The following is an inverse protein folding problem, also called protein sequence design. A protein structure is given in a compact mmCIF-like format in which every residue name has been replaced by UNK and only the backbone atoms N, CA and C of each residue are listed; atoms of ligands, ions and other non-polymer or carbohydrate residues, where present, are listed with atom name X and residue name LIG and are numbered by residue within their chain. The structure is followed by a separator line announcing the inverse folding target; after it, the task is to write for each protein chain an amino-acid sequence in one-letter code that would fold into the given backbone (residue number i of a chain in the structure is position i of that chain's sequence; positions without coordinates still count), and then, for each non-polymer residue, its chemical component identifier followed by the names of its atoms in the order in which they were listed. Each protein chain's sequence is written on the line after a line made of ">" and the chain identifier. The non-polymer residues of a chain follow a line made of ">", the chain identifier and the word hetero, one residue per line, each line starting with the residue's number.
data_IF_149223731047
#
_entry.id   IF_149223731047
#
_cell.length_a   1.000
_cell.length_b   1.000
_cell.length_c   1.000
_cell.angle_alpha   90.00
_cell.angle_beta   90.00
_cell.angle_gamma   90.00
#
_symmetry.space_group_name_H-M   'P 1'
#
loop_
_entity.id
_entity.type
_entity.pdbx_description
1 polymer ?
#
# COMPACT_ATOMS: atom_id res chain seq x y z
N UNK A 1 -18.06 -20.52 8.81
CA UNK A 1 -17.43 -19.05 8.98
C UNK A 1 -16.83 -19.10 7.67
N UNK A 2 -17.61 -18.45 7.28
CA UNK A 2 -17.61 -18.14 5.55
C UNK A 2 -16.52 -16.92 5.26
N UNK A 3 -15.45 -17.23 4.72
CA UNK A 3 -14.70 -16.51 4.30
C UNK A 3 -14.86 -15.80 3.06
N UNK A 4 -15.14 -14.71 2.84
CA UNK A 4 -15.41 -13.75 1.60
C UNK A 4 -14.59 -14.02 0.82
N UNK A 5 -14.93 -14.41 -0.37
CA UNK A 5 -15.51 -14.17 -1.71
C UNK A 5 -14.62 -14.07 -2.76
N UNK A 6 -13.25 -14.37 -2.74
CA UNK A 6 -12.76 -15.07 -3.94
C UNK A 6 -11.41 -16.40 -3.88
N UNK A 7 -12.11 -16.93 -5.08
CA UNK A 7 -11.53 -18.52 -4.95
C UNK A 7 -9.87 -17.61 -5.23
N UNK A 8 -8.38 -18.58 -4.76
CA UNK A 8 -7.22 -18.60 -5.55
C UNK A 8 -7.06 -18.17 -6.65
N UNK A 9 -8.14 -19.03 -7.91
CA UNK A 9 -7.96 -19.03 -9.08
C UNK A 9 -8.43 -17.51 -9.50
N UNK A 10 -9.19 -16.66 -9.01
CA UNK A 10 -9.33 -15.21 -9.03
C UNK A 10 -8.34 -14.31 -8.77
N UNK A 11 -7.60 -14.77 -7.44
CA UNK A 11 -6.75 -13.93 -7.21
C UNK A 11 -5.53 -13.69 -8.44
N UNK A 12 -4.69 -15.52 -8.74
CA UNK A 12 -4.09 -15.81 -9.66
C UNK A 12 -4.92 -14.97 -11.47
N UNK A 13 -5.76 -15.23 -11.59
CA UNK A 13 -6.20 -14.44 -12.72
C UNK A 13 -5.99 -12.91 -12.60
N UNK A 14 -6.14 -12.57 -11.37
CA UNK A 14 -6.55 -11.07 -10.89
C UNK A 14 -4.09 -10.53 -11.07
N UNK A 15 -4.15 -11.46 -10.62
CA UNK A 15 -2.23 -10.94 -10.67
C UNK A 15 -1.99 -11.11 -11.72
N UNK A 16 -2.76 -11.71 -12.80
CA UNK A 16 -1.85 -12.45 -14.37
C UNK A 16 -0.71 -13.55 -14.59
N UNK A 17 -1.18 -14.61 -13.10
CA UNK A 17 -0.14 -15.18 -13.06
C UNK A 17 -1.28 -17.15 -12.97
N UNK A 18 -0.54 -18.39 -13.19
CA UNK A 18 -1.06 -19.75 -13.00
C UNK A 18 -1.26 -19.51 -11.62
N UNK A 19 -2.09 -20.39 -11.04
CA UNK A 19 -2.87 -20.86 -9.79
C UNK A 19 -1.40 -22.03 -9.03
N UNK A 20 -0.91 -22.39 -9.95
CA UNK A 20 0.48 -23.10 -9.78
C UNK A 20 1.73 -22.44 -9.36
N UNK A 21 1.78 -21.47 -9.55
CA UNK A 21 2.88 -20.09 -9.37
C UNK A 21 2.28 -19.87 -8.26
N UNK A 22 1.12 -19.38 -7.82
CA UNK A 22 0.77 -18.21 -6.66
C UNK A 22 1.01 -19.14 -5.47
N UNK A 23 0.73 -20.28 -5.78
CA UNK A 23 0.42 -21.71 -4.31
C UNK A 23 2.35 -22.01 -4.39
N UNK A 24 3.08 -21.96 -5.44
CA UNK A 24 4.60 -22.44 -4.77
C UNK A 24 4.65 -21.56 -4.47
N UNK A 25 4.58 -19.81 -5.00
CA UNK A 25 5.54 -18.45 -4.36
C UNK A 25 4.89 -18.45 -2.63
N UNK A 26 3.94 -18.82 -2.43
CA UNK A 26 2.74 -18.69 -1.00
C UNK A 26 3.85 -19.58 -0.43
N UNK A 27 3.93 -20.79 -0.29
CA UNK A 27 4.87 -21.83 -0.05
C UNK A 27 6.31 -21.42 0.21
N UNK A 28 6.85 -21.45 -1.05
CA UNK A 28 7.95 -20.51 -0.76
C UNK A 28 8.44 -19.36 0.32
N UNK A 29 8.18 -18.24 0.09
CA UNK A 29 7.72 -17.15 1.27
C UNK A 29 7.25 -17.39 2.16
N UNK A 30 6.50 -18.54 2.66
CA UNK A 30 5.94 -18.77 4.11
C UNK A 30 4.46 -17.33 4.07
N UNK A 31 4.31 -17.22 2.66
CA UNK A 31 3.14 -16.26 2.97
C UNK A 31 1.79 -16.86 3.32
N UNK A 32 0.78 -16.17 4.33
CA UNK A 32 -0.42 -15.98 4.80
C UNK A 32 -1.42 -15.75 3.30
N UNK A 33 -2.13 -16.64 2.48
CA UNK A 33 -2.69 -16.27 1.33
C UNK A 33 -3.95 -15.53 1.61
N UNK A 34 -4.50 -16.00 2.78
CA UNK A 34 -5.47 -15.08 3.64
C UNK A 34 -5.46 -13.52 3.76
N UNK A 35 -4.22 -13.33 4.58
CA UNK A 35 -3.88 -12.46 4.35
C UNK A 35 -3.68 -11.13 3.16
N UNK A 36 -3.20 -11.72 2.16
CA UNK A 36 -2.96 -11.33 0.82
C UNK A 36 -3.85 -11.16 0.05
N UNK A 37 -5.19 -11.76 0.32
CA UNK A 37 -6.60 -12.03 -0.16
C UNK A 37 -7.38 -10.44 0.12
N UNK A 38 -7.27 -10.25 1.82
CA UNK A 38 -7.71 -8.99 2.82
C UNK A 38 -6.77 -7.55 2.61
N UNK A 39 -5.37 -7.85 2.19
CA UNK A 39 -4.77 -6.62 2.23
C UNK A 39 -4.30 -6.23 0.84
N UNK A 40 -4.03 -6.60 -0.39
CA UNK A 40 -3.22 -6.73 -1.58
C UNK A 40 -4.72 -6.59 -2.45
N UNK A 41 -5.87 -7.33 -2.43
CA UNK A 41 -6.82 -7.20 -3.68
C UNK A 41 -8.03 -6.05 -3.11
N UNK A 42 -8.54 -6.27 -1.84
CA UNK A 42 -9.39 -5.71 -1.01
C UNK A 42 -8.56 -3.83 -1.65
N UNK A 43 -7.40 -3.53 -1.96
CA UNK A 43 -6.87 -2.61 -2.13
C UNK A 43 -5.88 -1.83 -3.22
N UNK A 44 -5.83 -2.73 -3.96
CA UNK A 44 -5.66 -2.61 -4.90
C UNK A 44 -5.68 -1.69 -5.78
N UNK A 45 -7.08 -0.55 -5.98
CA UNK A 45 -7.00 0.51 -6.65
C UNK A 45 -6.45 1.69 -5.60
N UNK A 46 -6.38 1.19 -4.01
CA UNK A 46 -5.93 2.20 -3.21
C UNK A 46 -4.39 2.59 -3.65
N UNK A 47 -3.93 1.05 -4.02
CA UNK A 47 -2.39 1.25 -4.02
C UNK A 47 -1.72 1.69 -5.23
N UNK A 48 -2.37 1.05 -6.33
CA UNK A 48 -2.52 1.40 -7.59
C UNK A 48 -2.48 3.25 -7.60
N UNK A 49 -3.51 3.97 -6.78
CA UNK A 49 -3.38 5.37 -7.32
C UNK A 49 -2.29 5.91 -6.04
N UNK A 50 -1.53 5.31 -4.95
CA UNK A 50 -0.65 5.46 -3.93
C UNK A 50 0.69 5.64 -5.03
N UNK A 51 0.93 4.30 -5.57
CA UNK A 51 2.09 4.12 -6.81
C UNK A 51 1.71 5.01 -7.82
N UNK A 52 0.86 5.39 -8.59
CA UNK A 52 0.70 6.37 -8.99
C UNK A 52 0.95 8.01 -8.62
N UNK A 53 1.01 8.23 -7.73
CA UNK A 53 0.93 9.24 -7.40
C UNK A 53 2.40 9.36 -6.51
N UNK A 54 3.27 8.85 -6.01
CA UNK A 54 4.23 8.41 -6.60
C UNK A 54 5.24 8.21 -7.45
N UNK A 55 4.76 7.88 -8.59
CA UNK A 55 5.65 7.78 -9.98
C UNK A 55 5.78 9.17 -10.41
N UNK A 56 4.62 9.69 -10.19
CA UNK A 56 4.68 11.50 -10.59
C UNK A 56 5.04 12.64 -9.94
N UNK A 57 5.14 11.95 -8.43
CA UNK A 57 5.75 12.84 -7.56
C UNK A 57 4.55 13.69 -6.79
N UNK A 58 4.36 14.26 -5.58
CA UNK A 58 3.67 14.74 -5.29
C UNK A 58 3.78 15.91 -3.75
N UNK A 59 3.67 16.74 -3.63
CA UNK A 59 3.23 17.40 -2.45
C UNK A 59 2.24 17.51 -1.15
N UNK A 60 3.43 17.15 0.07
CA UNK A 60 2.25 16.49 1.02
C UNK A 60 3.08 17.74 2.52
N UNK A 61 1.89 17.56 3.21
CA UNK A 61 1.90 18.45 4.24
C UNK A 61 2.55 17.16 5.48
N UNK A 62 3.64 17.48 5.88
CA UNK A 62 3.71 16.75 7.14
C UNK A 62 3.75 17.43 8.33
N UNK A 63 2.46 16.86 9.10
CA UNK A 63 2.17 17.68 10.52
C UNK A 63 3.41 16.93 12.06
N UNK A 64 3.36 17.61 12.75
CA UNK A 64 4.32 17.27 13.67
C UNK A 64 3.76 18.06 14.75
N UNK A 65 3.09 17.07 15.65
CA UNK A 65 1.89 17.58 16.45
C UNK A 65 3.28 17.30 18.01
N UNK A 66 3.43 17.84 18.81
CA UNK A 66 4.36 17.83 20.05
C UNK A 66 3.72 18.29 20.99
N UNK A 67 2.91 17.75 21.77
CA UNK A 67 2.32 18.17 23.26
C UNK A 67 3.14 18.03 24.18
N UNK A 68 3.44 19.25 25.14
CA UNK A 68 4.49 19.29 26.16
C UNK A 68 3.23 20.14 27.20
N UNK A 69 3.51 19.52 28.10
CA UNK A 69 3.23 19.78 29.55
C UNK A 69 4.01 20.71 30.54
N UNK A 70 3.26 22.06 30.86
CA UNK A 70 4.24 23.02 31.68
C UNK A 70 3.08 23.66 32.57
N UNK A 71 3.64 23.54 33.74
CA UNK A 71 2.75 23.47 35.15
C UNK A 71 1.35 23.16 34.88
N UNK A 72 1.30 21.63 34.93
CA UNK A 72 0.05 21.22 35.01
C UNK A 72 -1.28 21.81 33.61
N UNK A 73 -0.82 22.57 33.13
CA UNK A 73 -1.38 22.84 31.16
C UNK A 73 -0.72 22.30 30.30
N UNK A 74 -1.33 20.98 29.65
CA UNK A 74 -1.45 20.92 28.31
C UNK A 74 -0.87 22.13 27.20
N UNK A 75 0.21 22.37 26.98
CA UNK A 75 -0.04 23.06 25.27
C UNK A 75 0.04 22.05 24.29
N UNK A 76 -0.69 22.17 23.36
CA UNK A 76 -0.40 21.61 22.06
C UNK A 76 0.02 22.35 20.70
N UNK A 77 1.39 22.07 20.48
CA UNK A 77 2.27 22.94 19.00
C UNK A 77 1.94 21.62 17.94
N UNK A 78 1.49 22.75 16.69
CA UNK A 78 1.45 21.50 15.43
C UNK A 78 2.25 22.42 14.82
N UNK A 79 3.35 22.13 14.19
CA UNK A 79 3.89 22.60 12.81
C UNK A 79 3.50 21.50 11.85
N UNK A 80 3.55 22.53 10.97
CA UNK A 80 2.67 22.09 9.19
C UNK A 80 4.29 22.13 8.38
N UNK A 81 4.87 21.30 7.54
CA UNK A 81 6.10 21.47 7.14
C UNK A 81 5.70 20.71 5.97
N UNK A 82 5.40 21.83 4.63
CA UNK A 82 5.56 21.43 3.36
C UNK A 82 6.42 20.89 2.60
N UNK A 83 6.52 19.46 2.32
CA UNK A 83 7.01 18.96 1.39
C UNK A 83 6.97 18.61 -0.15
N UNK A 84 7.73 18.47 -1.29
CA UNK A 84 7.65 18.04 -2.31
C UNK A 84 8.56 16.76 -2.20
N UNK A 85 8.19 15.38 -2.94
CA UNK A 85 8.56 13.92 -2.67
C UNK A 85 8.64 14.35 -4.49
N UNK A 86 9.76 14.07 -4.78
CA UNK A 86 10.26 13.52 -6.39
C UNK A 86 9.26 12.78 -7.02
N UNK A 87 9.34 12.28 -8.16
CA UNK A 87 8.87 11.50 -9.23
C UNK A 87 9.40 10.44 -8.98
N UNK A 88 9.31 9.26 -8.50
CA UNK A 88 9.61 7.67 -8.87
C UNK A 88 9.88 6.35 -9.73
N UNK A 89 11.08 6.93 -10.65
CA UNK A 89 10.87 5.71 -11.58
C UNK A 89 10.86 4.48 -11.75
N UNK A 90 11.28 3.95 -10.50
CA UNK A 90 11.29 2.22 -10.15
C UNK A 90 9.60 2.30 -10.16
N UNK A 91 8.81 3.24 -9.49
CA UNK A 91 7.11 3.30 -9.21
C UNK A 91 6.74 3.19 -10.48
N UNK A 92 6.99 4.10 -11.32
CA UNK A 92 6.71 4.12 -12.78
C UNK A 92 6.88 2.52 -13.54
N UNK A 93 7.70 2.71 -13.67
CA UNK A 93 8.38 1.03 -14.15
C UNK A 93 7.35 -0.44 -13.47
N UNK A 94 7.56 -0.28 -12.21
CA UNK A 94 6.53 -1.27 -11.55
C UNK A 94 5.04 -0.86 -12.08
N UNK A 95 4.66 -0.09 -12.43
CA UNK A 95 2.78 0.06 -13.03
C UNK A 95 3.03 -0.38 -14.24
N UNK A 96 3.85 0.30 -15.30
CA UNK A 96 3.77 -0.17 -16.68
C UNK A 96 3.92 -1.70 -16.94
N UNK A 97 4.60 -2.24 -16.56
CA UNK A 97 4.54 -4.11 -16.09
C UNK A 97 3.62 -4.68 -15.90
N UNK A 98 3.04 -3.97 -14.30
CA UNK A 98 2.01 -4.66 -13.80
C UNK A 98 0.78 -3.85 -13.29
N UNK A 99 0.39 -3.09 -14.36
CA UNK A 99 -1.23 -2.08 -14.04
C UNK A 99 -1.84 -2.62 -15.39
N UNK A 100 -1.50 -3.81 -16.30
CA UNK A 100 -2.32 -4.36 -17.31
C UNK A 100 -3.61 -5.47 -17.07
#
# INVERSE_FOLDING_TARGET
>A
METDGKSEDEIAGSLGVSLAQLQSFVRENRVDIDYYKSRLLGKRDEWLQALSRRAVGYEYKERKVTTTEFNGKKKVFTEINERHLPPDTQALLWLIEHAK
#
